data_IF_346588923558
#
_entry.id   IF_346588923558
#
_cell.length_a   1.000
_cell.length_b   1.000
_cell.length_c   1.000
_cell.angle_alpha   90.00
_cell.angle_beta   90.00
_cell.angle_gamma   90.00
#
_symmetry.space_group_name_H-M   'P 1'
#
loop_
_entity.id
_entity.type
_entity.pdbx_description
1 polymer ?
#
# COMPACT_ATOMS: atom_id res chain seq x y z
N UNK A 1 24.43 61.22 -22.54
CA UNK A 1 25.18 60.41 -23.83
C UNK A 1 26.59 59.63 -23.17
N UNK A 2 26.70 58.43 -23.59
CA UNK A 2 27.74 57.64 -23.50
C UNK A 2 28.16 56.57 -22.59
N UNK A 3 28.32 55.45 -21.84
CA UNK A 3 28.30 54.67 -23.36
C UNK A 3 27.76 53.06 -22.12
N UNK A 4 27.31 52.01 -23.44
CA UNK A 4 26.85 50.86 -22.79
C UNK A 4 28.36 49.78 -23.13
N UNK A 5 28.41 49.54 -21.76
CA UNK A 5 29.59 48.77 -21.29
C UNK A 5 29.42 48.57 -19.70
N UNK A 6 28.70 47.31 -19.31
CA UNK A 6 29.46 45.99 -19.35
C UNK A 6 28.37 44.66 -18.87
N UNK A 7 27.35 44.41 -19.81
CA UNK A 7 26.88 43.09 -19.14
C UNK A 7 27.52 42.41 -19.90
N UNK A 8 28.71 41.64 -18.97
CA UNK A 8 29.11 40.40 -18.91
C UNK A 8 27.84 39.22 -18.67
N UNK A 9 27.65 38.53 -19.69
CA UNK A 9 26.63 37.23 -19.56
C UNK A 9 27.37 36.38 -18.29
N UNK A 10 26.56 36.18 -17.14
CA UNK A 10 26.42 35.23 -16.27
C UNK A 10 25.27 34.35 -16.97
N UNK A 11 26.15 33.15 -17.52
CA UNK A 11 25.07 32.39 -17.53
C UNK A 11 25.78 31.39 -16.81
N UNK A 12 24.18 30.80 -15.94
CA UNK A 12 24.54 29.92 -14.69
C UNK A 12 25.01 28.54 -15.51
N UNK A 13 25.90 27.45 -15.54
CA UNK A 13 25.77 26.25 -15.99
C UNK A 13 24.65 25.24 -15.21
N UNK A 14 23.89 24.76 -16.20
CA UNK A 14 22.68 24.03 -15.87
C UNK A 14 23.61 23.02 -14.74
N UNK A 15 22.76 23.17 -13.72
CA UNK A 15 23.03 22.36 -12.62
C UNK A 15 22.93 20.48 -13.01
N UNK A 16 24.03 20.10 -12.43
CA UNK A 16 23.76 18.52 -12.96
C UNK A 16 22.98 17.63 -12.31
N UNK A 17 22.59 18.52 -11.07
CA UNK A 17 21.90 18.07 -10.05
C UNK A 17 20.68 17.41 -10.28
N UNK A 18 20.08 18.40 -11.26
CA UNK A 18 18.84 18.61 -11.57
C UNK A 18 18.59 16.91 -12.58
N UNK A 19 19.08 17.23 -13.77
CA UNK A 19 18.92 15.56 -14.59
C UNK A 19 19.28 14.63 -14.03
N UNK A 20 20.17 14.14 -12.73
CA UNK A 20 20.37 13.25 -12.08
C UNK A 20 19.15 12.69 -11.25
N UNK A 21 18.67 14.06 -10.53
CA UNK A 21 17.11 14.26 -9.81
C UNK A 21 16.03 13.67 -10.83
N UNK A 22 15.64 14.13 -11.95
CA UNK A 22 14.72 13.50 -13.04
C UNK A 22 14.78 12.25 -13.35
N UNK A 23 16.13 11.77 -13.44
CA UNK A 23 16.07 10.31 -13.92
C UNK A 23 15.70 9.49 -12.92
N UNK A 24 16.29 9.83 -11.45
CA UNK A 24 15.76 8.60 -10.41
C UNK A 24 14.27 9.14 -10.33
N UNK A 25 13.19 10.16 -10.53
CA UNK A 25 11.96 10.04 -10.19
C UNK A 25 11.48 9.59 -11.42
N UNK A 26 12.06 9.36 -12.44
CA UNK A 26 11.34 8.76 -14.15
C UNK A 26 11.58 7.21 -13.44
N UNK A 27 12.74 6.68 -13.30
CA UNK A 27 12.61 4.95 -12.52
C UNK A 27 11.88 4.99 -11.43
N UNK A 28 11.62 5.90 -10.64
CA UNK A 28 10.68 5.64 -8.87
C UNK A 28 8.66 5.47 -10.05
N UNK A 29 8.49 6.43 -10.89
CA UNK A 29 7.59 6.76 -11.14
C UNK A 29 7.43 5.33 -12.29
N UNK A 30 7.98 4.31 -12.56
CA UNK A 30 7.80 3.42 -13.51
C UNK A 30 7.95 2.07 -12.76
N UNK A 31 8.24 2.25 -11.76
CA UNK A 31 7.97 1.50 -10.46
C UNK A 31 6.98 1.08 -9.95
N UNK A 32 6.42 2.09 -9.57
CA UNK A 32 5.30 2.18 -8.61
C UNK A 32 4.03 2.23 -9.83
N UNK A 33 4.22 2.47 -10.87
CA UNK A 33 3.31 2.23 -12.13
C UNK A 33 3.21 0.68 -12.01
N UNK A 34 4.22 0.22 -12.39
CA UNK A 34 4.20 -1.98 -12.30
C UNK A 34 3.95 -2.07 -11.16
N UNK A 35 4.08 -1.85 -9.55
CA UNK A 35 3.45 -2.68 -8.62
C UNK A 35 2.01 -2.33 -8.32
N UNK A 36 1.32 -0.99 -9.22
CA UNK A 36 0.07 -0.31 -9.12
C UNK A 36 -1.02 -1.49 -10.34
N UNK A 37 -0.11 -1.80 -11.56
CA UNK A 37 -0.22 -2.91 -12.21
C UNK A 37 -0.61 -4.27 -11.82
N UNK A 38 0.26 -4.77 -10.86
CA UNK A 38 -0.35 -5.63 -10.28
C UNK A 38 -1.33 -5.97 -9.27
N UNK A 39 -1.11 -4.47 -8.29
CA UNK A 39 -2.11 -4.34 -7.52
C UNK A 39 -3.54 -4.90 -7.98
N UNK A 40 -3.55 -4.04 -8.98
CA UNK A 40 -4.89 -4.21 -9.93
C UNK A 40 -5.45 -5.65 -10.14
N UNK A 41 -4.49 -6.59 -10.79
CA UNK A 41 -4.74 -7.73 -11.11
C UNK A 41 -4.61 -8.64 -9.79
N UNK A 42 -4.00 -8.65 -9.14
CA UNK A 42 -4.12 -9.41 -7.65
C UNK A 42 -6.02 -8.92 -7.15
N UNK A 43 -5.90 -7.94 -6.89
CA UNK A 43 -7.75 -6.93 -6.51
C UNK A 43 -8.77 -7.41 -7.30
N UNK A 44 -8.61 -7.56 -8.77
CA UNK A 44 -9.57 -8.57 -9.51
C UNK A 44 -9.67 -9.93 -9.47
N UNK A 45 -8.04 -11.06 -9.13
CA UNK A 45 -8.44 -12.20 -8.37
C UNK A 45 -9.39 -12.43 -7.68
N UNK A 46 -9.01 -11.48 -6.39
CA UNK A 46 -9.96 -11.46 -4.84
C UNK A 46 -11.26 -10.56 -5.13
N UNK A 47 -11.41 -9.90 -6.39
CA UNK A 47 -13.26 -9.51 -5.92
C UNK A 47 -13.97 -10.97 -6.90
N UNK A 48 -13.45 -11.32 -7.98
CA UNK A 48 -14.13 -13.07 -8.21
C UNK A 48 -13.84 -13.68 -7.40
N UNK A 49 -13.17 -13.75 -6.53
CA UNK A 49 -13.21 -14.85 -5.30
C UNK A 49 -14.22 -14.24 -4.14
N UNK A 50 -14.19 -13.14 -4.11
CA UNK A 50 -15.03 -12.44 -3.01
C UNK A 50 -16.59 -12.60 -3.74
N UNK A 51 -17.21 -13.06 -4.98
CA UNK A 51 -18.16 -12.54 -5.43
C UNK A 51 -18.73 -14.38 -5.11
N UNK A 52 -17.95 -15.08 -4.99
CA UNK A 52 -18.22 -16.14 -4.96
C UNK A 52 -18.25 -17.29 -3.66
N UNK A 53 -17.00 -16.50 -3.05
CA UNK A 53 -16.68 -17.30 -1.55
C UNK A 53 -17.68 -17.73 -0.09
N UNK A 54 -18.98 -16.70 -0.82
CA UNK A 54 -20.45 -16.91 0.46
C UNK A 54 -20.62 -18.21 0.02
N UNK A 55 -20.77 -18.85 -1.17
CA UNK A 55 -21.55 -19.90 -1.39
C UNK A 55 -20.38 -21.21 -1.89
N UNK A 56 -19.48 -20.71 -1.78
CA UNK A 56 -18.67 -22.28 -1.49
C UNK A 56 -17.84 -22.91 -0.66
N UNK A 57 -17.40 -24.20 -0.47
CA UNK A 57 -16.71 -24.84 0.74
C UNK A 57 -15.38 -23.93 0.70
N UNK A 58 -14.86 -24.16 1.74
CA UNK A 58 -13.56 -23.24 2.81
C UNK A 58 -12.78 -23.30 1.21
N UNK A 59 -12.77 -25.08 0.69
CA UNK A 59 -11.82 -25.22 0.07
C UNK A 59 -11.97 -25.58 -1.41
N UNK A 60 -12.60 -25.04 -1.94
CA UNK A 60 -13.27 -25.41 -3.30
C UNK A 60 -12.10 -24.85 -4.44
N UNK A 61 -11.92 -26.36 -5.14
CA UNK A 61 -10.50 -26.68 -6.02
C UNK A 61 -10.29 -24.91 -6.71
N UNK A 62 -11.73 -24.42 -7.01
CA UNK A 62 -12.30 -23.20 -8.16
C UNK A 62 -11.24 -21.91 -7.32
N UNK A 63 -11.52 -21.76 -6.39
CA UNK A 63 -10.48 -21.08 -5.65
C UNK A 63 -9.16 -20.46 -5.55
N UNK A 64 -8.84 -22.06 -5.03
CA UNK A 64 -7.45 -22.29 -5.37
C UNK A 64 -6.49 -21.27 -5.93
N UNK A 65 -6.72 -21.59 -7.56
CA UNK A 65 -6.12 -20.94 -8.38
C UNK A 65 -5.90 -19.15 -8.43
N UNK A 66 -7.13 -18.58 -8.02
CA UNK A 66 -7.52 -17.34 -8.36
C UNK A 66 -6.52 -16.70 -7.02
N UNK A 67 -7.00 -16.99 -6.13
CA UNK A 67 -6.20 -17.22 -4.30
C UNK A 67 -4.80 -17.27 -4.70
N UNK A 68 -4.31 -18.33 -5.56
CA UNK A 68 -2.61 -18.00 -5.58
C UNK A 68 -2.26 -16.84 -7.10
N UNK A 69 -3.10 -16.83 -7.74
CA UNK A 69 -3.25 -15.43 -9.15
C UNK A 69 -2.77 -14.31 -8.12
N UNK A 70 -3.99 -13.97 -6.90
CA UNK A 70 -3.85 -12.53 -6.26
C UNK A 70 -2.55 -12.36 -5.19
N UNK A 71 -2.36 -13.90 -4.33
CA UNK A 71 -1.05 -13.54 -3.76
C UNK A 71 0.30 -13.28 -4.48
N UNK A 72 0.68 -14.01 -5.36
CA UNK A 72 2.08 -13.88 -6.73
C UNK A 72 1.74 -12.57 -7.29
N UNK A 73 0.16 -11.75 -7.40
CA UNK A 73 0.45 -10.47 -7.96
C UNK A 73 0.46 -9.23 -6.81
N UNK A 74 0.29 -9.94 -5.42
CA UNK A 74 1.03 -8.75 -4.73
C UNK A 74 2.19 -8.90 -4.31
N UNK A 75 2.96 -10.08 -4.02
CA UNK A 75 4.14 -10.13 -4.11
C UNK A 75 5.46 -9.63 -5.03
N UNK A 76 4.49 -9.95 -6.55
CA UNK A 76 5.21 -9.06 -7.62
C UNK A 76 5.44 -7.63 -7.09
N UNK A 77 3.96 -7.07 -6.88
CA UNK A 77 3.76 -5.66 -6.79
C UNK A 77 5.30 -4.94 -5.18
N UNK A 78 5.26 -6.12 -4.50
CA UNK A 78 6.28 -5.48 -3.30
C UNK A 78 7.83 -5.89 -3.89
N UNK A 79 8.04 -6.61 -4.69
CA UNK A 79 9.45 -6.62 -5.34
C UNK A 79 9.16 -5.76 -6.38
N UNK A 80 8.56 -5.20 -7.17
CA UNK A 80 8.27 -3.57 -7.59
C UNK A 80 8.62 -2.76 -7.07
N UNK A 81 7.57 -2.41 -5.95
CA UNK A 81 8.07 -1.17 -5.16
C UNK A 81 7.90 -1.68 -3.36
N UNK A 82 8.82 -1.82 -2.97
CA UNK A 82 8.81 -2.61 -1.31
C UNK A 82 8.27 -0.86 -0.37
N UNK A 83 8.19 -0.18 -1.44
CA UNK A 83 7.49 1.03 -0.49
C UNK A 83 5.97 1.27 -0.28
N UNK A 84 5.07 0.56 -1.43
CA UNK A 84 3.67 0.80 -1.67
C UNK A 84 3.59 -0.59 0.00
N UNK A 85 2.28 0.58 0.35
CA UNK A 85 1.67 0.19 1.59
C UNK A 85 0.45 -0.69 1.34
N UNK A 86 -0.22 -0.33 0.34
CA UNK A 86 -1.56 -0.84 -0.14
C UNK A 86 -0.67 -2.27 -0.67
N UNK A 87 0.17 -2.76 -1.40
CA UNK A 87 0.30 -4.07 -1.82
C UNK A 87 0.90 -4.64 -0.37
N UNK A 88 1.67 -4.11 0.95
CA UNK A 88 1.59 -4.99 1.77
C UNK A 88 0.34 -5.27 2.45
N UNK A 89 -0.53 -4.27 2.45
CA UNK A 89 -2.51 -4.64 3.07
C UNK A 89 -2.72 -5.38 2.83
N UNK A 90 -2.48 -5.95 0.85
CA UNK A 90 -3.76 -6.64 0.81
C UNK A 90 -3.00 -7.99 0.39
N UNK A 91 -1.91 -8.64 0.70
CA UNK A 91 -0.78 -9.31 1.12
C UNK A 91 -1.24 -9.82 2.21
N UNK A 92 -0.92 -8.97 3.48
CA UNK A 92 -2.05 -9.03 4.94
C UNK A 92 -2.73 -10.10 5.08
N UNK A 93 -3.81 -9.19 4.19
CA UNK A 93 -5.27 -9.42 4.45
C UNK A 93 -5.35 -10.59 3.58
N UNK A 94 -4.84 -10.47 2.43
CA UNK A 94 -4.98 -12.31 1.96
C UNK A 94 -4.48 -13.88 2.71
N UNK A 95 -3.58 -13.30 2.98
CA UNK A 95 -2.61 -14.35 4.19
C UNK A 95 -4.45 -14.39 5.74
N UNK A 96 -4.81 -13.74 6.24
CA UNK A 96 -5.97 -13.19 7.27
C UNK A 96 -7.03 -14.11 6.84
N UNK A 97 -7.98 -13.27 5.61
CA UNK A 97 -9.34 -13.66 5.59
C UNK A 97 -9.25 -14.45 4.69
N UNK A 98 -8.28 -15.50 3.82
CA UNK A 98 -8.08 -16.40 2.70
C UNK A 98 -7.54 -17.12 3.12
N UNK A 99 -8.18 -18.73 3.00
CA UNK A 99 -7.66 -19.59 3.17
C UNK A 99 -6.70 -20.29 1.96
N UNK A 100 -5.77 -19.67 1.86
CA UNK A 100 -4.56 -19.59 0.53
C UNK A 100 -3.71 -20.66 1.11
N UNK A 101 -3.39 -21.54 0.24
CA UNK A 101 -2.68 -22.97 0.63
C UNK A 101 -1.01 -22.22 0.95
N UNK A 102 -0.45 -22.37 1.79
CA UNK A 102 0.89 -21.92 2.98
C UNK A 102 0.52 -20.44 3.26
N UNK A 103 -0.34 -20.18 3.83
CA UNK A 103 -0.93 -18.96 4.26
C UNK A 103 -0.14 -19.00 5.69
N UNK A 104 0.44 -17.86 6.17
CA UNK A 104 0.90 -18.15 7.33
C UNK A 104 0.29 -16.75 8.30
N UNK A 105 -0.49 -16.89 9.06
CA UNK A 105 -1.41 -15.88 9.75
C UNK A 105 -0.12 -14.75 10.71
N UNK A 106 0.74 -15.52 11.28
CA UNK A 106 1.51 -14.50 11.56
C UNK A 106 2.72 -13.67 10.86
N UNK A 107 3.02 -14.62 9.77
CA UNK A 107 3.40 -13.04 8.64
C UNK A 107 2.81 -12.26 8.00
N UNK A 108 1.60 -12.86 8.02
CA UNK A 108 -0.08 -11.71 7.71
C UNK A 108 0.02 -10.58 8.71
N UNK A 109 0.05 -11.03 10.09
CA UNK A 109 0.09 -9.73 11.00
C UNK A 109 0.92 -8.78 10.97
N UNK A 110 2.74 -9.72 10.82
CA UNK A 110 3.41 -8.38 10.70
C UNK A 110 3.65 -7.59 9.61
N UNK A 111 3.19 -8.02 8.42
CA UNK A 111 2.94 -7.18 7.09
C UNK A 111 1.53 -6.00 7.58
N UNK A 112 0.66 -7.00 8.20
CA UNK A 112 -0.43 -5.50 8.34
C UNK A 112 0.29 -4.37 9.49
N UNK A 113 0.77 -4.87 10.34
CA UNK A 113 1.32 -4.05 11.73
C UNK A 113 2.36 -2.87 10.54
N UNK A 114 3.50 -3.55 9.73
CA UNK A 114 4.22 -2.49 8.56
C UNK A 114 3.61 -1.86 7.92
N UNK A 115 2.74 -2.16 7.13
CA UNK A 115 1.55 -1.17 6.26
C UNK A 115 1.09 -0.23 7.56
N UNK A 116 0.02 -0.27 8.19
CA UNK A 116 -0.28 0.61 9.64
C UNK A 116 0.60 1.53 10.21
N UNK A 117 1.77 0.90 10.32
CA UNK A 117 2.99 1.97 10.91
C UNK A 117 3.42 2.67 9.20
N UNK A 118 3.45 2.33 8.44
CA UNK A 118 3.83 3.52 7.22
C UNK A 118 2.88 3.85 6.76
N UNK A 119 1.84 4.14 7.59
CA UNK A 119 0.62 5.22 7.59
C UNK A 119 -0.75 4.73 6.65
N UNK A 120 -0.78 3.74 6.16
CA UNK A 120 -1.96 3.35 5.63
C UNK A 120 -3.28 3.19 6.83
N UNK A 121 -4.02 3.48 5.65
CA UNK A 121 -5.40 4.18 6.48
C UNK A 121 -6.11 3.34 6.81
N UNK A 122 -5.89 2.13 5.69
CA UNK A 122 -6.96 0.40 5.65
C UNK A 122 -6.11 -0.28 6.92
N UNK A 123 -5.30 0.01 6.34
CA UNK A 123 -4.43 -1.26 7.59
C UNK A 123 -4.49 -0.52 8.80
N UNK A 124 -3.83 0.52 9.18
CA UNK A 124 -4.58 1.05 10.59
C UNK A 124 -6.26 0.66 10.97
N UNK A 125 -7.36 0.78 10.37
CA UNK A 125 -8.16 0.27 10.39
C UNK A 125 -8.62 -0.83 10.60
N UNK A 126 -7.93 -1.88 9.51
CA UNK A 126 -7.72 -3.30 9.92
C UNK A 126 -7.24 -3.86 11.57
N UNK A 127 -5.93 -3.01 11.93
CA UNK A 127 -5.39 -3.39 12.59
C UNK A 127 -6.08 -3.32 14.29
N UNK A 128 -6.57 -2.32 13.75
CA UNK A 128 -7.48 -1.83 15.45
C UNK A 128 -9.04 -2.46 15.48
N UNK A 129 -9.20 -3.10 14.09
CA UNK A 129 -10.39 -3.98 14.44
C UNK A 129 -9.48 -5.30 14.56
N UNK A 130 -8.88 -5.84 14.39
CA UNK A 130 -8.14 -7.06 14.84
C UNK A 130 -7.89 -7.35 16.24
N UNK A 131 -6.72 -6.00 16.67
CA UNK A 131 -6.86 -5.63 18.30
C UNK A 131 -7.68 -6.04 19.08
N UNK A 132 -9.17 -5.57 18.37
CA UNK A 132 -10.51 -5.55 19.63
C UNK A 132 -10.99 -7.18 19.69
N UNK A 133 -10.43 -7.55 18.71
CA UNK A 133 -11.33 -8.97 18.64
C UNK A 133 -10.59 -10.11 19.03
N UNK A 134 -9.43 -9.96 19.04
CA UNK A 134 -7.94 -10.62 19.75
C UNK A 134 -7.93 -11.30 20.73
N UNK A 135 -8.16 -9.62 21.66
CA UNK A 135 -7.80 -9.58 23.02
C UNK A 135 -9.05 -8.94 23.71
N UNK A 136 -9.54 -9.73 24.98
CA UNK A 136 -10.47 -8.90 25.58
C UNK A 136 -9.64 -8.13 26.44
N UNK A 137 -8.18 -7.68 26.75
CA UNK A 137 -7.76 -7.51 27.93
C UNK A 137 -8.16 -5.83 27.30
N UNK A 138 -7.66 -4.95 28.33
CA UNK A 138 -7.85 -3.10 28.28
C UNK A 138 -6.90 -2.41 27.99
N UNK A 139 -6.14 -3.07 27.79
CA UNK A 139 -4.70 -2.48 26.77
C UNK A 139 -4.56 -2.28 25.71
N UNK A 140 -5.03 -3.52 25.17
CA UNK A 140 -5.59 -4.07 23.66
C UNK A 140 -6.68 -2.71 22.61
N UNK A 141 -7.84 -2.63 24.01
CA UNK A 141 -8.41 -1.56 23.72
C UNK A 141 -8.34 -0.40 23.52
N UNK A 142 -6.95 0.19 23.94
CA UNK A 142 -6.63 1.08 23.95
C UNK A 142 -5.50 1.70 22.65
N UNK A 143 -4.73 0.34 22.48
CA UNK A 143 -3.74 0.50 21.16
C UNK A 143 -4.96 0.44 19.67
N UNK A 144 -5.77 -0.34 20.08
CA UNK A 144 -7.26 -0.59 19.07
C UNK A 144 -7.29 1.15 18.82
N UNK A 145 -8.01 1.69 19.77
CA UNK A 145 -8.78 2.93 19.43
C UNK A 145 -7.87 4.01 18.74
N UNK A 146 -6.18 3.85 19.50
CA UNK A 146 -5.31 4.89 18.95
C UNK A 146 -4.99 4.65 17.16
N UNK A 147 -5.09 3.16 16.61
CA UNK A 147 -4.95 3.42 14.97
C UNK A 147 -6.04 3.58 14.21
N UNK A 148 -7.53 3.08 15.14
CA UNK A 148 -8.68 3.81 14.49
C UNK A 148 -8.55 5.31 14.49
N UNK A 149 -8.24 5.95 15.42
CA UNK A 149 -8.26 7.86 15.39
C UNK A 149 -7.46 7.58 14.15
N UNK A 150 -5.89 7.85 14.46
CA UNK A 150 -5.33 7.74 13.14
C UNK A 150 -5.88 7.72 11.44
N UNK A 151 -6.51 6.24 11.86
CA UNK A 151 -6.88 6.40 10.26
C UNK A 151 -7.87 7.08 9.86
N UNK A 152 -8.81 7.74 10.66
CA UNK A 152 -10.06 8.48 10.35
C UNK A 152 -9.40 9.98 10.78
N UNK A 153 -8.39 10.73 11.31
CA UNK A 153 -7.16 11.70 10.61
C UNK A 153 -7.00 11.55 9.60
N UNK A 154 -6.30 10.35 9.10
CA UNK A 154 -5.70 10.75 7.31
C UNK A 154 -6.66 10.66 6.51
N UNK A 155 -7.63 9.84 6.30
CA UNK A 155 -9.39 9.83 5.61
C UNK A 155 -9.93 11.06 5.65
N UNK A 156 -10.06 12.12 7.13
CA UNK A 156 -10.53 13.27 6.86
C UNK A 156 -9.71 13.94 6.22
N UNK A 157 -8.34 14.11 6.63
CA UNK A 157 -7.27 15.09 6.15
C UNK A 157 -7.12 14.99 4.26
N UNK A 158 -7.11 14.25 3.78
CA UNK A 158 -7.29 13.53 2.12
C UNK A 158 -8.56 14.03 2.10
N UNK A 159 -10.23 14.25 2.44
CA UNK A 159 -11.64 14.27 2.08
C UNK A 159 -10.98 15.97 2.48
N UNK A 160 -10.48 17.23 3.34
CA UNK A 160 -10.59 18.49 3.55
C UNK A 160 -9.47 19.06 2.21
N UNK A 161 -8.46 18.32 1.78
CA UNK A 161 -7.49 18.85 1.49
C UNK A 161 -8.14 18.62 -0.46
N UNK A 162 -8.90 17.65 -0.53
CA UNK A 162 -9.56 17.47 -1.90
C UNK A 162 -10.66 18.91 -2.16
N UNK A 163 -11.55 19.08 -1.59
CA UNK A 163 -12.71 19.67 -1.26
C UNK A 163 -12.36 21.15 -0.97
N UNK A 164 -11.28 22.18 -0.77
CA UNK A 164 -10.67 23.27 -0.57
C UNK A 164 -10.11 23.90 -2.12
#
# INVERSE_FOLDING_TARGET
MLPRALLAKFIPKPSTFSRFQFSQQRGLHSRNKKAMEFIAKGWNALKEVDRVIDYCELNDRRLIPLLNTAKENFELALEADNTNTHARYWLSRLHMKYHVPGANKAVAAALLVEAADMGDADAQYALGCHLRVENDDVHSDQQAFYYLEKAVDQMLFTFWVLYI
#
